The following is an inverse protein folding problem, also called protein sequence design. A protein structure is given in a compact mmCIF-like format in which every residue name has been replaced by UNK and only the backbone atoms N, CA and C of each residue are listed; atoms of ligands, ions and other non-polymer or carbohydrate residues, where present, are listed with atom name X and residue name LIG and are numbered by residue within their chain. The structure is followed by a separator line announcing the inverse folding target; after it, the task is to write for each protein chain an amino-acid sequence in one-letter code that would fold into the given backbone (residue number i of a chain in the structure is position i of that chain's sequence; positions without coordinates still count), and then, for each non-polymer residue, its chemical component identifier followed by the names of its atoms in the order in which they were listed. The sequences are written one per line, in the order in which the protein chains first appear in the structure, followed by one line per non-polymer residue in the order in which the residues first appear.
data_IF_254417620472
#
_entry.id   IF_254417620472
#
_cell.length_a   1.000
_cell.length_b   1.000
_cell.length_c   1.000
_cell.angle_alpha   90.00
_cell.angle_beta   90.00
_cell.angle_gamma   90.00
#
_symmetry.space_group_name_H-M   'P 1'
#
loop_
_entity.id
_entity.type
_entity.pdbx_description
1 polymer ?
#
# COMPACT_ATOMS: atom_id res chain seq x y z
N UNK A 1 -8.14 10.80 43.72
CA UNK A 1 -9.11 10.41 43.03
C UNK A 1 -8.67 9.19 42.87
N UNK A 2 -7.54 7.95 43.18
CA UNK A 2 -8.08 6.66 43.30
C UNK A 2 -6.61 6.59 44.20
N UNK A 3 -7.08 5.43 44.72
CA UNK A 3 -6.26 4.69 46.09
C UNK A 3 -5.42 3.70 45.26
N UNK A 4 -4.07 3.73 45.46
CA UNK A 4 -2.96 2.79 44.80
C UNK A 4 -3.28 1.37 44.88
N UNK A 5 -2.83 0.73 43.36
CA UNK A 5 -3.23 -0.58 43.26
C UNK A 5 -4.53 -0.66 42.84
N UNK A 6 -5.90 0.37 42.91
CA UNK A 6 -7.54 -0.14 42.38
C UNK A 6 -7.26 0.33 40.58
N UNK A 7 -7.62 -0.55 39.87
CA UNK A 7 -7.97 0.07 38.86
C UNK A 7 -9.02 1.17 37.96
N UNK A 8 -8.49 1.87 37.19
CA UNK A 8 -8.99 3.22 36.48
C UNK A 8 -10.39 2.96 36.11
N UNK A 9 -11.64 2.91 36.46
CA UNK A 9 -12.53 2.83 36.04
C UNK A 9 -13.15 4.22 35.26
N UNK A 10 -14.45 3.81 34.79
CA UNK A 10 -15.10 5.26 33.69
C UNK A 10 -15.75 5.81 34.83
N UNK A 11 -16.18 5.27 36.22
CA UNK A 11 -16.30 6.58 37.03
C UNK A 11 -14.95 7.27 37.63
N UNK A 12 -14.13 6.79 37.87
CA UNK A 12 -13.01 7.90 38.15
C UNK A 12 -12.88 8.94 37.27
N UNK A 13 -12.71 8.26 35.64
CA UNK A 13 -12.66 8.77 34.52
C UNK A 13 -13.53 10.40 34.47
N UNK A 14 -14.63 10.40 34.59
CA UNK A 14 -15.83 11.50 34.51
C UNK A 14 -15.43 12.32 35.88
N UNK A 15 -15.27 11.87 36.90
CA UNK A 15 -14.54 12.54 37.91
C UNK A 15 -13.60 13.16 37.81
N UNK A 16 -12.26 12.90 37.40
CA UNK A 16 -11.53 13.61 37.07
C UNK A 16 -11.72 14.76 35.60
N UNK A 17 -12.05 14.49 34.71
CA UNK A 17 -13.11 15.59 33.94
C UNK A 17 -13.84 16.44 33.98
N UNK A 18 -15.32 16.10 35.67
CA UNK A 18 -15.70 17.14 35.97
C UNK A 18 -15.00 18.19 36.88
N UNK A 19 -13.90 18.00 36.92
CA UNK A 19 -13.02 18.67 38.06
C UNK A 19 -12.01 19.39 37.68
N UNK A 20 -12.08 19.05 36.12
CA UNK A 20 -11.19 19.60 35.05
C UNK A 20 -9.23 19.36 35.70
N UNK A 21 -9.26 18.19 35.82
CA UNK A 21 -7.94 18.20 36.57
C UNK A 21 -6.59 18.29 35.28
N UNK A 22 -5.66 19.21 35.40
CA UNK A 22 -5.03 19.15 34.69
C UNK A 22 -3.33 18.64 34.84
N UNK A 23 -2.89 19.01 36.01
CA UNK A 23 -1.69 18.27 36.36
C UNK A 23 -2.01 17.27 37.82
N UNK A 24 -0.99 16.09 37.96
CA UNK A 24 -0.95 15.80 39.30
C UNK A 24 0.30 15.78 39.32
N UNK A 25 0.46 15.41 40.65
CA UNK A 25 1.76 14.96 41.42
C UNK A 25 1.80 13.37 41.06
N UNK A 26 3.28 13.36 40.82
CA UNK A 26 3.38 11.82 40.68
C UNK A 26 4.98 11.29 41.13
N UNK A 27 4.90 10.22 41.63
CA UNK A 27 6.26 9.77 42.45
C UNK A 27 7.47 10.07 41.33
N UNK A 28 8.51 10.10 41.45
CA UNK A 28 10.10 10.42 40.55
C UNK A 28 9.84 8.60 39.68
N UNK A 29 9.33 7.36 40.27
CA UNK A 29 9.62 6.44 40.13
C UNK A 29 9.16 6.01 39.02
N UNK A 30 7.59 6.55 38.79
CA UNK A 30 6.92 6.28 37.66
C UNK A 30 7.49 7.26 36.27
N UNK A 31 8.04 8.11 36.40
CA UNK A 31 8.81 8.55 35.56
C UNK A 31 10.08 7.20 34.91
N UNK A 32 10.67 6.74 35.69
CA UNK A 32 11.65 5.60 35.38
C UNK A 32 11.06 4.61 34.56
N UNK A 33 11.64 4.57 33.31
CA UNK A 33 11.02 3.49 32.52
C UNK A 33 10.37 3.94 31.43
N UNK A 34 9.67 5.28 31.94
CA UNK A 34 8.59 6.02 30.18
C UNK A 34 10.51 6.33 29.12
N UNK A 35 9.89 6.14 28.55
CA UNK A 35 11.09 7.11 27.28
C UNK A 35 10.69 8.66 26.72
N UNK A 36 11.51 9.06 26.22
CA UNK A 36 11.87 10.22 25.98
C UNK A 36 11.03 10.47 24.69
N UNK A 37 10.27 11.63 24.34
CA UNK A 37 9.78 11.73 23.02
C UNK A 37 10.67 12.27 21.84
N UNK A 38 11.67 13.28 22.50
CA UNK A 38 12.73 14.00 21.75
C UNK A 38 14.11 14.60 22.16
N UNK A 39 15.15 15.28 21.49
CA UNK A 39 16.46 14.99 21.96
C UNK A 39 16.48 16.42 23.21
N UNK A 40 17.24 15.74 24.22
CA UNK A 40 17.33 17.22 25.40
C UNK A 40 18.87 17.52 24.94
N UNK A 41 18.96 18.58 25.15
CA UNK A 41 20.47 19.45 25.36
C UNK A 41 20.98 20.32 26.54
N UNK A 42 21.76 20.35 27.29
CA UNK A 42 21.82 21.41 28.09
C UNK A 42 22.41 22.95 27.26
N UNK A 43 21.65 23.41 28.01
CA UNK A 43 21.92 24.89 27.26
C UNK A 43 23.28 25.87 27.68
N UNK A 44 23.96 25.28 28.47
CA UNK A 44 25.25 25.79 29.31
C UNK A 44 26.25 25.26 28.77
N UNK A 45 26.21 23.97 27.90
CA UNK A 45 27.53 23.25 27.73
C UNK A 45 27.14 23.04 26.19
N UNK A 46 25.78 23.00 25.32
CA UNK A 46 25.69 22.42 24.37
C UNK A 46 25.92 21.23 24.03
N UNK A 47 25.65 20.11 24.93
CA UNK A 47 26.10 18.98 24.52
C UNK A 47 24.34 17.86 25.04
N UNK A 48 24.48 16.67 24.17
CA UNK A 48 23.39 16.09 23.70
C UNK A 48 23.04 15.46 25.28
N UNK A 49 21.97 15.76 26.40
CA UNK A 49 22.05 15.13 28.00
C UNK A 49 21.48 13.70 27.15
N UNK A 50 20.64 13.68 26.55
CA UNK A 50 19.50 12.40 26.28
C UNK A 50 18.92 12.24 24.98
N UNK A 51 19.37 11.39 24.04
CA UNK A 51 18.49 11.10 22.87
C UNK A 51 17.01 11.10 22.61
N UNK A 52 16.24 11.16 21.98
CA UNK A 52 15.25 10.85 21.39
C UNK A 52 14.94 9.26 21.20
N UNK A 53 13.76 8.71 22.22
CA UNK A 53 13.44 7.16 21.91
C UNK A 53 14.43 6.48 22.98
N UNK A 54 14.81 7.20 24.16
CA UNK A 54 15.50 7.03 25.28
C UNK A 54 15.01 6.44 26.18
N UNK A 55 15.27 5.16 27.00
CA UNK A 55 14.73 5.39 28.72
C UNK A 55 15.13 6.38 29.34
N UNK A 56 13.87 6.38 30.29
CA UNK A 56 14.55 7.69 31.55
C UNK A 56 15.02 6.58 32.48
N UNK A 57 15.98 6.64 33.20
CA UNK A 57 16.65 6.34 34.18
C UNK A 57 16.69 7.39 35.45
N UNK A 58 16.94 7.12 36.94
CA UNK A 58 16.81 8.36 38.25
C UNK A 58 18.09 9.40 37.59
N UNK A 59 18.81 8.19 36.87
CA UNK A 59 20.09 9.14 36.95
C UNK A 59 19.85 10.53 35.97
N UNK A 60 19.45 10.11 35.05
CA UNK A 60 19.01 10.93 33.77
C UNK A 60 18.04 12.21 33.91
N UNK A 61 17.03 11.63 34.92
CA UNK A 61 16.32 12.90 35.85
C UNK A 61 16.47 13.62 36.38
N UNK A 62 17.48 13.31 37.06
CA UNK A 62 18.45 13.99 38.31
C UNK A 62 19.58 15.16 36.79
N UNK A 63 19.78 14.45 36.28
CA UNK A 63 20.25 15.44 35.39
C UNK A 63 19.81 16.62 34.48
N UNK A 64 18.96 16.23 33.90
CA UNK A 64 17.76 16.89 33.30
C UNK A 64 17.25 17.90 34.34
N UNK A 65 16.89 17.77 35.18
CA UNK A 65 16.30 18.58 36.55
C UNK A 65 17.70 19.45 36.79
N UNK A 66 19.36 19.15 36.83
CA UNK A 66 20.14 20.25 37.26
C UNK A 66 20.51 21.62 36.26
N UNK A 67 20.29 20.39 34.72
CA UNK A 67 20.28 21.65 34.07
C UNK A 67 19.01 22.66 33.60
N UNK A 68 18.06 22.30 34.43
CA UNK A 68 17.16 23.38 34.88
C UNK A 68 15.48 23.26 33.94
N UNK A 69 15.92 21.95 33.17
CA UNK A 69 14.44 21.34 32.22
C UNK A 69 13.04 21.34 33.12
N UNK A 70 12.12 21.80 32.84
CA UNK A 70 11.14 21.96 33.63
C UNK A 70 10.13 20.97 33.21
N UNK A 71 10.05 21.15 31.78
CA UNK A 71 9.70 20.03 30.86
C UNK A 71 9.58 18.86 30.18
N UNK A 72 9.17 17.56 30.64
CA UNK A 72 9.64 16.26 30.01
C UNK A 72 8.87 15.55 28.71
N UNK A 73 9.19 15.26 27.76
CA UNK A 73 7.84 14.65 26.72
C UNK A 73 8.18 13.30 26.57
N UNK A 74 7.25 12.66 26.94
CA UNK A 74 7.49 11.20 26.57
C UNK A 74 6.53 10.54 26.00
N UNK A 75 6.66 9.53 25.40
CA UNK A 75 6.11 8.51 24.34
C UNK A 75 4.75 8.24 25.71
N UNK A 76 3.70 8.57 25.02
CA UNK A 76 2.63 7.69 25.89
C UNK A 76 2.35 6.50 25.01
N UNK A 77 2.69 5.37 25.88
CA UNK A 77 2.98 3.69 25.40
C UNK A 77 1.85 3.03 26.72
N UNK A 78 1.32 2.26 25.90
CA UNK A 78 0.23 1.79 26.49
C UNK A 78 -0.22 -0.08 26.25
N UNK A 79 -0.23 -1.29 27.02
CA UNK A 79 -0.26 -2.04 26.21
C UNK A 79 -1.46 -2.71 25.69
N UNK A 80 -2.57 -1.64 25.74
CA UNK A 80 -3.78 -2.07 25.01
C UNK A 80 -3.90 -1.37 23.85
N UNK A 81 -4.07 0.60 23.64
CA UNK A 81 -4.43 1.08 22.71
C UNK A 81 -3.26 1.78 22.05
N UNK A 82 -2.49 1.69 22.82
CA UNK A 82 -1.12 2.19 22.07
C UNK A 82 0.21 1.83 21.90
N UNK A 83 0.78 0.61 21.58
CA UNK A 83 1.70 -0.54 21.87
C UNK A 83 3.13 0.67 21.04
N UNK A 84 3.81 0.08 21.86
CA UNK A 84 5.13 1.34 21.89
C UNK A 84 5.95 0.46 20.30
N UNK A 85 5.61 0.20 19.43
CA UNK A 85 5.66 -0.62 18.25
C UNK A 85 6.77 0.17 17.56
N UNK A 86 6.70 1.90 17.02
CA UNK A 86 7.38 2.43 16.55
C UNK A 86 8.98 2.81 17.37
N UNK A 87 8.67 2.72 18.58
CA UNK A 87 9.87 2.97 19.42
C UNK A 87 10.72 1.47 19.37
N UNK A 88 10.21 0.55 19.70
CA UNK A 88 11.29 -0.85 19.86
C UNK A 88 11.71 -0.57 18.43
N UNK A 89 10.87 -0.42 17.10
CA UNK A 89 11.11 -0.32 15.62
C UNK A 89 12.69 0.58 15.35
N UNK A 90 12.95 1.71 16.00
CA UNK A 90 13.60 2.71 15.84
C UNK A 90 14.99 2.03 16.68
N UNK A 91 14.68 1.41 17.99
CA UNK A 91 16.12 0.96 19.18
C UNK A 91 16.59 -0.24 17.87
N UNK A 92 15.93 -1.19 17.09
CA UNK A 92 16.67 -1.98 16.23
C UNK A 92 17.24 -1.29 14.86
N UNK A 93 16.64 -0.22 14.38
CA UNK A 93 17.24 0.42 13.75
C UNK A 93 18.64 0.75 13.73
N UNK A 94 19.57 0.49 12.66
CA UNK A 94 20.84 0.59 12.53
C UNK A 94 21.60 2.17 12.20
N UNK A 95 20.44 2.49 10.59
CA UNK A 95 20.68 3.92 10.26
C UNK A 95 20.00 4.90 11.45
N UNK A 96 20.55 6.30 11.13
CA UNK A 96 20.64 7.31 11.69
C UNK A 96 20.58 9.09 11.36
N UNK A 97 20.64 8.68 10.03
CA UNK A 97 19.94 9.91 8.82
C UNK A 97 19.67 9.30 8.12
N UNK A 98 19.21 10.29 6.84
CA UNK A 98 18.75 9.95 5.59
C UNK A 98 19.55 9.16 4.39
N UNK A 99 21.04 9.48 4.40
CA UNK A 99 22.09 8.85 3.39
C UNK A 99 21.97 7.34 4.02
N UNK A 100 22.25 6.97 5.63
CA UNK A 100 22.26 6.03 5.72
C UNK A 100 21.39 4.93 5.27
N UNK A 101 20.21 5.73 5.63
CA UNK A 101 19.06 4.80 5.17
C UNK A 101 18.82 4.42 3.88
N UNK A 102 19.10 5.76 3.02
CA UNK A 102 18.96 5.46 1.64
C UNK A 102 20.13 3.95 0.89
N UNK A 103 21.12 4.06 1.69
CA UNK A 103 22.47 3.64 1.50
C UNK A 103 22.41 1.72 1.64
N UNK A 104 21.52 1.89 3.00
CA UNK A 104 20.58 0.28 3.06
C UNK A 104 19.53 -0.23 2.81
N UNK A 105 18.64 0.97 1.86
CA UNK A 105 17.24 0.37 0.65
C UNK A 105 18.39 0.29 -0.37
N UNK A 106 19.58 0.56 -0.52
CA UNK A 106 20.54 0.73 -1.89
C UNK A 106 20.81 -1.00 -1.63
N UNK A 107 21.61 -1.32 -0.77
CA UNK A 107 22.30 -2.43 -0.81
C UNK A 107 20.88 -3.68 -0.28
N UNK A 108 20.01 -3.46 -0.17
CA UNK A 108 18.88 -4.26 0.01
C UNK A 108 18.23 -4.86 -1.74
N UNK A 109 18.17 -3.86 -2.37
CA UNK A 109 17.70 -3.48 -3.47
C UNK A 109 18.93 -4.73 -5.05
N UNK A 110 20.51 -4.14 -4.61
CA UNK A 110 21.57 -4.60 -5.47
C UNK A 110 22.46 -4.56 -4.26
N UNK A 111 22.45 -5.67 -4.29
CA UNK A 111 23.11 -6.69 -2.92
C UNK A 111 24.86 -6.56 -3.73
N UNK A 112 25.67 -6.30 -3.35
CA UNK A 112 27.15 -6.17 -3.94
C UNK A 112 27.14 -5.14 -4.57
N UNK A 113 26.59 -3.99 -5.22
CA UNK A 113 26.64 -2.84 -6.10
C UNK A 113 27.59 -2.37 -5.07
N UNK A 114 28.41 -1.30 -5.06
CA UNK A 114 29.02 0.12 -4.35
C UNK A 114 27.89 0.92 -4.32
N UNK A 115 27.36 1.42 -2.95
CA UNK A 115 26.23 2.58 -2.64
C UNK A 115 26.70 4.07 -3.33
N UNK A 116 26.58 4.90 -4.33
CA UNK A 116 26.87 6.28 -4.03
C UNK A 116 25.49 7.13 -3.76
N UNK A 117 25.82 7.87 -3.15
CA UNK A 117 24.61 8.99 -2.90
C UNK A 117 23.58 9.40 -3.93
N UNK A 118 24.32 9.88 -5.05
CA UNK A 118 23.36 9.91 -5.81
C UNK A 118 22.70 8.61 -6.73
N UNK A 119 23.54 7.22 -6.78
CA UNK A 119 22.50 6.40 -6.90
C UNK A 119 21.54 5.24 -6.07
N UNK A 120 21.82 6.09 -5.07
CA UNK A 120 20.97 5.44 -3.53
C UNK A 120 19.55 6.60 -3.82
N UNK A 121 20.28 7.93 -3.74
CA UNK A 121 18.46 8.57 -3.89
C UNK A 121 18.11 8.41 -5.27
N UNK A 122 18.72 8.39 -6.07
CA UNK A 122 18.36 8.32 -7.62
C UNK A 122 17.20 6.97 -7.98
N UNK A 123 17.60 5.83 -6.83
CA UNK A 123 16.99 4.79 -6.79
C UNK A 123 15.64 4.65 -6.24
N UNK A 124 15.58 5.37 -5.09
CA UNK A 124 14.67 5.70 -3.79
C UNK A 124 13.52 6.16 -4.64
N UNK A 125 13.72 7.80 -5.05
CA UNK A 125 12.77 8.59 -5.81
C UNK A 125 12.08 7.61 -7.24
N UNK A 126 12.91 7.19 -7.91
CA UNK A 126 12.80 6.02 -8.58
C UNK A 126 11.66 4.83 -8.67
N UNK A 127 11.79 4.72 -7.38
CA UNK A 127 11.12 3.48 -6.95
C UNK A 127 9.38 3.99 -6.62
N UNK A 128 9.36 4.77 -6.08
CA UNK A 128 8.03 5.60 -5.56
C UNK A 128 7.44 6.83 -6.00
N UNK A 129 7.91 7.53 -6.62
CA UNK A 129 7.79 9.07 -6.71
C UNK A 129 7.97 9.41 -7.95
N UNK A 130 8.56 8.56 -8.90
CA UNK A 130 9.34 9.16 -10.28
C UNK A 130 7.50 8.43 -11.17
N UNK A 131 6.67 9.04 -11.99
CA UNK A 131 5.52 9.24 -12.29
C UNK A 131 5.42 8.26 -14.17
N UNK A 132 6.69 7.76 -14.46
CA UNK A 132 7.30 7.03 -15.49
C UNK A 132 7.52 5.50 -15.11
N UNK A 133 7.64 5.45 -13.70
CA UNK A 133 8.18 4.03 -13.20
C UNK A 133 7.03 3.46 -12.26
N UNK A 134 5.98 4.58 -11.60
CA UNK A 134 5.20 4.17 -10.28
C UNK A 134 3.79 5.15 -10.76
N UNK A 135 2.59 4.29 -11.03
CA UNK A 135 1.02 4.43 -11.29
C UNK A 135 0.64 3.85 -10.73
N UNK A 136 -0.62 4.29 -9.45
CA UNK A 136 -0.96 3.75 -8.72
C UNK A 136 -2.84 3.52 -9.71
N UNK A 137 -2.30 4.17 -10.76
CA UNK A 137 -4.01 4.80 -11.93
C UNK A 137 -4.91 4.84 -10.79
N UNK A 138 -5.79 5.65 -12.10
CA UNK A 138 -7.56 6.14 -10.97
C UNK A 138 -8.17 5.21 -10.48
N UNK A 139 -8.13 3.96 -10.54
CA UNK A 139 -8.70 2.57 -10.08
C UNK A 139 -7.89 2.62 -8.57
N UNK A 140 -6.68 2.25 -8.57
CA UNK A 140 -5.43 2.68 -7.01
C UNK A 140 -5.38 3.67 -6.34
N UNK A 141 -5.43 4.59 -7.04
CA UNK A 141 -5.54 6.14 -5.99
C UNK A 141 -6.87 6.14 -5.29
N UNK A 142 -8.14 6.12 -5.99
CA UNK A 142 -9.36 5.55 -5.18
C UNK A 142 -9.67 5.26 -4.22
N UNK A 143 -9.18 3.57 -4.77
CA UNK A 143 -9.22 2.51 -3.79
C UNK A 143 -8.03 2.65 -2.50
N UNK A 144 -7.35 3.15 -3.01
CA UNK A 144 -6.01 3.41 -1.11
C UNK A 144 -7.01 4.83 -0.80
N UNK A 145 -7.16 5.89 -1.47
CA UNK A 145 -7.90 6.97 -0.42
C UNK A 145 -8.82 6.35 0.48
N UNK A 146 -10.47 5.18 -0.39
CA UNK A 146 -11.36 4.74 0.40
C UNK A 146 -11.13 4.17 1.62
N UNK A 147 -9.78 3.11 1.26
CA UNK A 147 -9.25 2.47 2.33
C UNK A 147 -8.19 2.66 3.39
N UNK A 148 -8.42 4.43 3.06
CA UNK A 148 -7.26 4.86 4.29
C UNK A 148 -8.75 6.06 4.88
N UNK A 149 -10.51 5.80 4.72
CA UNK A 149 -10.75 7.02 5.06
C UNK A 149 -11.22 8.23 4.49
N UNK A 150 -10.17 8.17 3.34
CA UNK A 150 -10.11 9.74 2.66
C UNK A 150 -11.58 10.38 1.99
N UNK A 151 -12.01 11.36 1.79
CA UNK A 151 -13.09 11.62 1.09
C UNK A 151 -12.82 11.48 -0.31
N UNK A 152 -11.51 11.98 -1.19
CA UNK A 152 -11.10 12.82 -1.80
C UNK A 152 -11.17 10.95 -2.84
N UNK A 153 -11.53 10.87 -4.05
CA UNK A 153 -11.74 10.01 -4.70
C UNK A 153 -10.75 10.02 -5.88
N UNK A 154 -10.38 10.94 -6.46
CA UNK A 154 -8.90 11.32 -7.53
C UNK A 154 -7.38 11.61 -6.82
N UNK A 155 -6.54 11.14 -7.10
CA UNK A 155 -5.76 11.82 -7.32
C UNK A 155 -4.14 11.73 -7.83
N UNK A 156 -2.68 11.42 -7.27
CA UNK A 156 -1.78 11.51 -8.19
C UNK A 156 -1.41 9.88 -8.27
N UNK A 157 -0.66 9.77 -9.65
CA UNK A 157 -0.89 8.31 -9.51
C UNK A 157 0.44 7.57 -8.49
N UNK A 158 1.57 8.54 -8.32
CA UNK A 158 2.53 8.33 -7.74
C UNK A 158 2.16 8.26 -6.16
N UNK A 159 3.10 7.65 -5.30
CA UNK A 159 2.60 7.60 -3.72
C UNK A 159 3.16 9.21 -3.07
N UNK A 160 2.71 9.92 -1.92
CA UNK A 160 3.31 10.82 -1.08
C UNK A 160 3.91 10.65 0.26
N UNK A 161 4.62 11.25 0.84
CA UNK A 161 4.95 11.29 2.16
C UNK A 161 4.32 10.52 3.23
N UNK A 162 2.89 11.44 2.60
CA UNK A 162 1.57 11.60 4.06
C UNK A 162 1.08 10.32 3.58
N UNK A 163 0.63 9.82 2.01
CA UNK A 163 0.10 8.08 1.84
C UNK A 163 1.37 7.22 2.59
N UNK A 164 2.44 6.98 2.64
CA UNK A 164 3.18 6.12 3.41
C UNK A 164 2.62 6.58 4.82
N UNK A 165 2.92 7.25 5.69
CA UNK A 165 2.86 7.49 6.84
C UNK A 165 1.47 7.21 7.19
N UNK A 166 -0.33 7.35 6.27
CA UNK A 166 -1.19 7.04 6.99
C UNK A 166 -1.59 5.67 7.04
N UNK A 167 -0.85 4.76 5.71
CA UNK A 167 -0.65 3.31 5.90
C UNK A 167 0.12 2.94 7.01
N UNK A 168 1.13 3.63 7.56
CA UNK A 168 1.84 2.71 9.06
C UNK A 168 0.68 2.69 9.47
N UNK A 169 0.15 4.42 9.94
CA UNK A 169 -0.85 4.48 11.28
C UNK A 169 -1.91 4.05 10.94
N UNK A 170 -2.67 3.63 10.00
CA UNK A 170 -3.59 2.65 9.74
C UNK A 170 -3.57 0.98 10.26
N UNK A 171 -1.82 0.64 9.85
CA UNK A 171 -1.50 -0.23 10.15
C UNK A 171 -1.54 -1.39 11.86
N UNK A 172 -0.74 0.26 12.52
CA UNK A 172 -1.03 0.23 13.94
C UNK A 172 -2.39 0.16 14.23
N UNK A 173 -3.19 1.13 13.80
CA UNK A 173 -4.54 1.25 14.17
C UNK A 173 -5.10 -0.58 14.41
N UNK A 174 -5.02 -1.15 13.40
CA UNK A 174 -5.51 -2.43 13.29
C UNK A 174 -4.84 -2.82 13.68
N UNK A 175 -3.73 -3.41 14.38
CA UNK A 175 -2.86 -4.19 15.45
C UNK A 175 -3.51 -3.68 17.20
N UNK A 176 -3.49 -2.61 17.02
CA UNK A 176 -3.99 -2.16 18.11
C UNK A 176 -5.74 -1.89 18.28
N UNK A 177 -6.34 -2.82 17.63
CA UNK A 177 -7.34 -3.24 17.22
C UNK A 177 -8.84 -2.07 16.92
N UNK A 178 -8.01 -1.02 16.52
CA UNK A 178 -8.83 -0.03 15.91
C UNK A 178 -9.13 -0.31 14.27
N UNK A 179 -10.15 -0.72 13.91
CA UNK A 179 -10.47 -1.46 12.30
C UNK A 179 -10.24 -3.18 12.43
N UNK A 180 -10.44 -3.07 11.11
CA UNK A 180 -10.94 -4.86 10.62
C UNK A 180 -9.34 -5.07 9.25
N UNK A 181 -9.32 -6.31 9.64
CA UNK A 181 -8.28 -6.45 8.61
C UNK A 181 -9.03 -6.89 6.95
N UNK A 182 -8.23 -6.25 5.96
CA UNK A 182 -9.55 -6.15 4.20
C UNK A 182 -9.36 -7.55 4.25
N UNK A 183 -10.64 -8.23 3.59
CA UNK A 183 -10.78 -9.92 3.16
C UNK A 183 -10.47 -9.37 1.59
N UNK A 184 -9.66 -10.38 1.58
CA UNK A 184 -8.94 -10.05 -0.64
C UNK A 184 -10.04 -10.95 -1.49
N UNK A 185 -11.14 -11.56 -0.89
CA UNK A 185 -11.91 -12.57 -1.85
C UNK A 185 -13.14 -11.56 -1.80
N UNK A 186 -13.24 -10.11 -1.05
CA UNK A 186 -14.20 -9.66 -0.98
C UNK A 186 -14.64 -9.13 -2.51
N UNK A 187 -15.00 -9.01 -3.55
CA UNK A 187 -15.61 -8.45 -5.18
C UNK A 187 -15.18 -7.06 -4.99
N UNK A 188 -14.94 -5.87 -4.09
CA UNK A 188 -15.05 -4.88 -3.85
C UNK A 188 -13.28 -4.91 -3.93
N UNK A 189 -12.86 -5.55 -3.39
CA UNK A 189 -11.03 -6.46 -3.72
C UNK A 189 -10.66 -6.86 -4.94
N UNK A 190 -11.33 -7.30 -5.83
CA UNK A 190 -10.95 -7.91 -7.05
C UNK A 190 -11.68 -7.07 -7.85
N UNK A 191 -11.01 -6.94 -9.53
CA UNK A 191 -11.42 -5.97 -10.17
C UNK A 191 -10.96 -7.01 -11.39
N UNK A 192 -12.17 -6.68 -12.37
CA UNK A 192 -12.14 -7.17 -13.95
C UNK A 192 -11.19 -6.43 -14.97
N UNK A 193 -10.99 -6.92 -15.29
CA UNK A 193 -10.25 -6.16 -16.45
C UNK A 193 -10.65 -6.95 -18.36
N UNK A 194 -10.71 -5.93 -19.07
CA UNK A 194 -11.41 -6.34 -20.34
C UNK A 194 -10.28 -6.19 -21.34
N UNK A 195 -11.15 -7.10 -22.22
CA UNK A 195 -9.54 -6.78 -23.42
C UNK A 195 -9.08 -5.63 -23.70
N UNK A 196 -9.87 -4.49 -23.90
CA UNK A 196 -9.46 -3.28 -24.14
C UNK A 196 -8.40 -2.50 -23.04
N UNK A 197 -8.79 -2.81 -21.99
CA UNK A 197 -7.72 -2.66 -21.11
C UNK A 197 -6.46 -3.71 -21.03
N UNK A 198 -6.18 -4.79 -21.28
CA UNK A 198 -5.27 -5.45 -21.75
C UNK A 198 -4.14 -4.89 -22.60
N UNK A 199 -5.16 -4.69 -23.64
CA UNK A 199 -4.70 -4.75 -25.12
C UNK A 199 -3.68 -3.16 -25.00
N UNK A 200 -4.39 -2.25 -23.83
CA UNK A 200 -3.55 -0.63 -23.56
C UNK A 200 -2.24 -0.80 -22.94
N UNK A 201 -2.10 -1.88 -22.07
CA UNK A 201 -1.17 -2.41 -21.49
C UNK A 201 -0.10 -2.48 -21.88
N UNK A 202 -0.95 -3.44 -23.50
CA UNK A 202 0.75 -4.23 -24.15
C UNK A 202 1.05 -3.45 -25.20
N UNK A 203 0.13 -2.74 -25.34
CA UNK A 203 -0.04 -1.08 -26.47
C UNK A 203 1.09 -0.51 -25.69
N UNK A 204 0.69 -0.18 -23.87
CA UNK A 204 1.60 1.19 -23.71
C UNK A 204 2.91 0.21 -23.41
N UNK A 205 3.31 -0.99 -23.26
CA UNK A 205 4.68 -1.68 -22.84
C UNK A 205 5.22 -1.17 -24.71
N UNK A 206 4.65 -1.34 -25.35
CA UNK A 206 4.97 -1.30 -27.08
C UNK A 206 5.48 0.46 -27.19
N UNK A 207 4.92 1.12 -27.05
CA UNK A 207 5.10 2.40 -26.67
C UNK A 207 6.28 2.98 -26.04
N UNK A 208 6.82 2.50 -24.47
CA UNK A 208 7.77 2.89 -23.87
C UNK A 208 8.97 2.74 -24.63
N UNK A 209 9.24 0.86 -25.53
CA UNK A 209 9.96 0.83 -26.49
C UNK A 209 10.35 1.67 -27.21
N UNK A 210 9.37 2.12 -27.99
CA UNK A 210 9.28 3.17 -29.24
C UNK A 210 10.15 4.05 -28.59
N UNK A 211 9.28 4.73 -27.30
CA UNK A 211 10.19 5.90 -27.09
C UNK A 211 11.38 6.35 -26.58
N UNK A 212 11.93 5.01 -26.27
CA UNK A 212 13.23 4.56 -25.74
C UNK A 212 14.23 5.33 -27.11
N UNK A 213 13.88 4.25 -28.05
CA UNK A 213 14.38 4.29 -29.43
C UNK A 213 14.80 5.50 -30.15
N UNK A 214 13.30 6.53 -30.02
CA UNK A 214 13.50 7.69 -30.23
C UNK A 214 14.19 8.56 -29.49
N UNK A 215 14.06 8.83 -28.24
CA UNK A 215 14.99 9.40 -27.23
C UNK A 215 16.46 9.47 -27.69
N UNK A 216 16.94 8.12 -28.12
CA UNK A 216 18.49 7.99 -28.26
C UNK A 216 18.67 8.29 -29.60
N UNK A 217 18.00 8.51 -30.68
CA UNK A 217 18.12 9.03 -31.99
C UNK A 217 18.14 10.59 -31.93
N UNK A 218 17.24 10.89 -31.34
CA UNK A 218 17.01 12.40 -31.25
C UNK A 218 18.50 12.39 -30.25
N UNK A 219 19.17 11.85 -29.76
CA UNK A 219 20.32 12.48 -29.00
C UNK A 219 21.48 12.53 -29.82
N UNK A 220 21.44 12.02 -31.31
CA UNK A 220 22.50 11.19 -32.15
C UNK A 220 22.28 12.11 -33.24
N UNK A 221 21.52 12.06 -34.01
CA UNK A 221 20.98 12.46 -35.09
C UNK A 221 20.99 14.14 -35.36
N UNK A 222 21.10 14.82 -36.79
CA UNK A 222 21.24 16.04 -37.08
C UNK A 222 19.97 16.36 -36.94
N UNK A 223 19.14 17.37 -36.55
CA UNK A 223 17.85 17.29 -36.62
C UNK A 223 16.71 18.03 -37.76
N UNK A 224 18.34 18.77 -38.47
CA UNK A 224 17.64 19.33 -40.15
C UNK A 224 17.32 18.04 -41.07
N UNK A 225 17.35 17.25 -40.75
CA UNK A 225 17.43 16.17 -42.03
C UNK A 225 16.38 15.09 -41.75
N UNK A 226 16.47 14.85 -40.31
CA UNK A 226 15.94 13.69 -40.21
C UNK A 226 14.10 13.81 -39.63
N UNK A 227 13.28 13.19 -41.02
CA UNK A 227 12.01 13.35 -40.47
C UNK A 227 11.29 12.02 -39.51
N UNK A 228 9.86 12.67 -39.00
CA UNK A 228 9.23 11.88 -37.66
C UNK A 228 8.95 10.00 -38.39
N UNK A 229 8.57 10.13 -39.56
CA UNK A 229 8.62 8.79 -40.21
C UNK A 229 9.92 7.86 -39.92
N UNK A 230 11.19 8.43 -39.81
CA UNK A 230 12.18 7.39 -39.82
C UNK A 230 12.50 7.03 -38.13
N UNK A 231 12.27 7.75 -36.93
CA UNK A 231 12.03 7.67 -35.95
C UNK A 231 11.28 5.96 -35.43
N UNK A 232 9.69 6.66 -36.19
CA UNK A 232 9.01 5.56 -35.48
C UNK A 232 8.98 4.16 -35.91
N UNK A 233 9.52 2.94 -35.69
CA UNK A 233 9.49 1.63 -36.03
C UNK A 233 8.06 1.14 -35.28
N UNK A 234 6.96 0.35 -36.44
CA UNK A 234 6.21 -0.18 -35.96
C UNK A 234 5.93 -1.83 -35.60
N UNK A 235 7.51 -2.08 -35.94
CA UNK A 235 7.60 -3.87 -35.16
C UNK A 235 7.67 -3.70 -34.06
N UNK A 236 8.01 -3.09 -33.15
CA UNK A 236 8.30 -3.69 -31.42
C UNK A 236 6.59 -3.25 -30.87
N UNK A 237 5.83 -2.41 -31.53
CA UNK A 237 4.35 -2.33 -31.16
C UNK A 237 3.83 -3.70 -31.38
N UNK A 238 3.85 -3.71 -32.62
CA UNK A 238 2.79 -4.54 -33.87
C UNK A 238 3.67 -6.18 -33.02
N UNK A 239 4.73 -7.08 -32.29
CA UNK A 239 4.95 -7.56 -31.88
C UNK A 239 4.57 -7.53 -30.56
N UNK A 240 4.64 -6.39 -29.72
CA UNK A 240 3.81 -7.06 -28.25
C UNK A 240 2.56 -7.47 -28.48
N UNK A 241 2.00 -6.77 -29.52
CA UNK A 241 0.25 -6.74 -29.38
C UNK A 241 0.32 -8.26 -30.04
N UNK A 242 0.86 -8.85 -31.05
CA UNK A 242 0.86 -10.34 -31.45
C UNK A 242 0.96 -11.44 -30.40
N UNK A 243 1.90 -10.69 -29.44
CA UNK A 243 2.42 -11.69 -28.51
C UNK A 243 1.67 -12.26 -27.58
N UNK A 244 1.07 -10.53 -27.15
CA UNK A 244 -0.62 -10.84 -26.47
C UNK A 244 -1.46 -11.65 -26.58
N UNK A 245 -2.20 -11.57 -28.31
CA UNK A 245 -3.52 -12.48 -28.74
C UNK A 245 -3.06 -13.95 -29.22
N UNK A 246 -1.39 -13.95 -29.74
CA UNK A 246 -1.40 -15.41 -29.70
C UNK A 246 -0.93 -16.11 -28.32
N UNK A 247 -0.36 -16.02 -27.46
CA UNK A 247 0.70 -16.54 -26.16
C UNK A 247 -0.12 -16.62 -24.97
N UNK A 248 -0.47 -15.63 -25.08
CA UNK A 248 -1.24 -15.32 -23.88
C UNK A 248 -2.85 -16.39 -23.81
N UNK A 249 -2.41 -16.81 -22.18
CA UNK A 249 -3.42 -17.37 -21.31
C UNK A 249 -4.40 -17.64 -21.52
N UNK A 250 -5.00 -15.88 -21.79
CA UNK A 250 -6.25 -15.81 -21.74
C UNK A 250 -7.06 -15.62 -23.20
N UNK A 251 -6.00 -15.68 -24.30
CA UNK A 251 -6.47 -15.42 -25.59
C UNK A 251 -6.47 -17.09 -26.44
N UNK A 252 -7.67 -17.37 -25.83
CA UNK A 252 -7.65 -18.93 -26.05
C UNK A 252 -8.97 -19.09 -27.38
N UNK A 253 -9.09 -20.50 -28.10
CA UNK A 253 -9.63 -20.75 -29.25
C UNK A 253 -11.30 -20.78 -28.50
N UNK A 254 -11.92 -20.40 -29.26
CA UNK A 254 -13.61 -20.35 -28.84
C UNK A 254 -14.31 -21.73 -28.96
N UNK A 255 -14.64 -22.01 -27.99
CA UNK A 255 -15.84 -23.02 -27.34
C UNK A 255 -17.45 -22.73 -28.92
N UNK A 256 -17.01 -23.55 -29.75
CA UNK A 256 -18.26 -23.50 -30.59
C UNK A 256 -18.89 -24.58 -31.20
N UNK A 257 -19.56 -25.31 -29.66
CA UNK A 257 -20.10 -26.64 -29.57
C UNK A 257 -21.41 -26.18 -29.95
N UNK A 258 -22.16 -25.00 -29.06
CA UNK A 258 -23.19 -24.64 -30.20
C UNK A 258 -23.29 -23.21 -29.62
N UNK A 259 -24.24 -21.78 -29.64
CA UNK A 259 -24.50 -20.64 -29.34
C UNK A 259 -24.55 -20.38 -27.95
N UNK A 260 -24.88 -20.96 -26.84
CA UNK A 260 -24.76 -21.28 -25.47
C UNK A 260 -23.13 -21.10 -24.72
N UNK A 261 -22.58 -22.38 -25.53
CA UNK A 261 -21.04 -22.49 -25.19
C UNK A 261 -20.83 -21.12 -25.80
N UNK A 262 -20.90 -20.48 -26.53
CA UNK A 262 -19.76 -19.67 -27.34
C UNK A 262 -20.18 -18.25 -26.34
N UNK A 263 -21.65 -18.10 -25.93
CA UNK A 263 -22.06 -16.65 -24.93
C UNK A 263 -21.94 -16.87 -23.70
N UNK A 264 -21.87 -17.86 -23.30
CA UNK A 264 -20.85 -18.41 -21.87
C UNK A 264 -19.80 -18.07 -21.94
N UNK A 265 -18.42 -18.66 -22.81
CA UNK A 265 -17.32 -18.40 -23.19
C UNK A 265 -16.62 -16.93 -22.86
N UNK A 266 -17.89 -16.28 -23.91
CA UNK A 266 -17.74 -14.79 -24.06
C UNK A 266 -17.66 -14.51 -22.22
N UNK A 267 -18.56 -14.73 -21.91
CA UNK A 267 -19.06 -14.02 -20.42
C UNK A 267 -18.24 -14.54 -19.35
N UNK A 268 -17.28 -15.22 -19.39
CA UNK A 268 -16.37 -16.37 -18.68
C UNK A 268 -15.16 -15.58 -18.08
N UNK A 269 -14.82 -15.09 -16.51
CA UNK A 269 -14.17 -14.72 -15.94
C UNK A 269 -13.08 -15.61 -15.17
N UNK A 270 -11.80 -15.19 -15.05
CA UNK A 270 -10.57 -16.07 -15.21
C UNK A 270 -9.40 -15.52 -13.91
N UNK A 271 -9.61 -15.90 -12.75
CA UNK A 271 -8.66 -15.91 -12.01
C UNK A 271 -6.97 -15.73 -12.26
N UNK A 272 -6.89 -16.93 -13.00
CA UNK A 272 -5.75 -17.42 -13.80
C UNK A 272 -5.38 -15.85 -14.99
N UNK A 273 -4.18 -16.00 -15.12
CA UNK A 273 -3.51 -15.36 -16.01
C UNK A 273 -2.29 -14.10 -15.70
N UNK A 274 -2.21 -13.29 -16.24
CA UNK A 274 -0.85 -11.72 -16.32
C UNK A 274 -1.39 -11.46 -14.80
N UNK A 275 -0.42 -11.00 -14.12
CA UNK A 275 -1.33 -10.62 -12.80
C UNK A 275 -2.11 -11.15 -11.76
N UNK A 276 -2.36 -12.36 -12.48
CA UNK A 276 -3.82 -13.21 -11.27
C UNK A 276 -2.74 -13.88 -10.68
N UNK A 277 -3.63 -15.41 -10.20
CA UNK A 277 -2.90 -16.57 -9.21
C UNK A 277 -3.18 -17.45 -10.22
N UNK A 278 -1.66 -18.35 -9.73
CA UNK A 278 -1.01 -19.64 -10.20
C UNK A 278 -2.25 -20.65 -9.61
N UNK A 279 -2.52 -21.68 -10.06
CA UNK A 279 -3.21 -22.58 -9.41
C UNK A 279 -2.50 -23.21 -8.13
N UNK A 280 -1.49 -23.60 -8.34
CA UNK A 280 -0.70 -23.79 -7.50
C UNK A 280 -0.72 -23.19 -5.70
N UNK A 281 -0.93 -21.75 -6.41
CA UNK A 281 -0.66 -20.50 -5.19
C UNK A 281 -2.17 -20.48 -4.66
N UNK A 282 -3.12 -21.24 -5.55
CA UNK A 282 -4.42 -20.80 -5.42
C UNK A 282 -4.68 -21.90 -4.11
N UNK A 283 -5.30 -21.48 -2.81
CA UNK A 283 -6.01 -21.99 -1.83
C UNK A 283 -7.47 -22.40 -2.19
N UNK A 284 -7.93 -22.67 -0.55
CA UNK A 284 -9.32 -22.91 -0.73
C UNK A 284 -10.00 -21.93 -0.58
N UNK A 285 -9.96 -20.62 0.62
CA UNK A 285 -10.39 -19.64 0.11
C UNK A 285 -10.98 -18.66 -0.62
N UNK A 286 -9.87 -18.67 -2.10
CA UNK A 286 -10.22 -17.88 -3.07
C UNK A 286 -11.38 -18.50 -4.02
N UNK A 287 -11.11 -20.02 -3.87
CA UNK A 287 -12.02 -21.04 -4.49
C UNK A 287 -13.70 -21.17 -4.14
N UNK A 288 -13.36 -20.68 -3.08
CA UNK A 288 -14.82 -21.00 -2.52
C UNK A 288 -16.48 -20.00 -2.71
N UNK A 289 -17.20 -20.07 -2.40
CA UNK A 289 -18.31 -18.86 -2.73
C UNK A 289 -18.53 -18.04 -2.02
N UNK A 290 -18.07 -16.47 -1.99
CA UNK A 290 -18.00 -15.75 -1.24
C UNK A 290 -19.51 -14.49 -1.22
N UNK A 291 -20.13 -14.23 -0.27
CA UNK A 291 -21.26 -13.66 -0.52
C UNK A 291 -21.38 -12.47 -1.87
N UNK A 292 -20.57 -11.80 -1.48
CA UNK A 292 -20.47 -10.62 -2.38
C UNK A 292 -20.49 -10.84 -3.68
N UNK A 293 -20.75 -12.17 -4.33
CA UNK A 293 -21.02 -12.68 -5.34
C UNK A 293 -22.33 -12.78 -6.08
N UNK A 294 -23.52 -12.92 -5.14
CA UNK A 294 -24.69 -12.54 -5.14
C UNK A 294 -25.10 -11.63 -6.32
N UNK A 295 -25.66 -12.13 -6.95
CA UNK A 295 -25.67 -11.21 -8.41
C UNK A 295 -25.12 -10.84 -9.47
N UNK A 296 -23.67 -10.84 -8.80
CA UNK A 296 -22.00 -10.69 -9.91
C UNK A 296 -21.63 -11.52 -10.62
N UNK A 297 -21.57 -13.03 -9.79
CA UNK A 297 -21.04 -13.86 -9.93
C UNK A 297 -21.77 -15.20 -10.02
N UNK A 298 -21.86 -16.16 -11.07
CA UNK A 298 -22.83 -17.03 -11.18
C UNK A 298 -21.79 -18.39 -9.80
N UNK A 299 -22.73 -19.06 -8.66
CA UNK A 299 -22.23 -19.59 -8.03
C UNK A 299 -22.06 -21.15 -8.09
N UNK A 300 -22.56 -21.64 -9.40
CA UNK A 300 -22.77 -22.84 -9.72
C UNK A 300 -22.53 -23.25 -11.12
N UNK A 301 -22.11 -22.22 -12.04
CA UNK A 301 -21.32 -22.27 -13.47
C UNK A 301 -19.81 -22.13 -13.04
N UNK A 302 -18.96 -23.34 -12.57
CA UNK A 302 -17.44 -23.11 -12.96
C UNK A 302 -16.86 -24.35 -12.91
N UNK A 303 -16.07 -24.69 -13.78
CA UNK A 303 -15.62 -26.05 -14.13
C UNK A 303 -15.17 -27.21 -12.95
N UNK A 304 -15.83 -28.16 -12.83
CA UNK A 304 -15.32 -28.95 -11.82
C UNK A 304 -13.61 -29.35 -12.12
N UNK A 305 -12.95 -30.12 -10.84
CA UNK A 305 -11.52 -30.49 -10.91
C UNK A 305 -11.15 -29.00 -10.41
N UNK A 306 -9.46 -29.20 -11.26
CA UNK A 306 -8.54 -28.40 -10.65
C UNK A 306 -8.95 -26.96 -10.84
N UNK A 307 -9.69 -26.79 -11.60
CA UNK A 307 -10.22 -25.46 -12.15
C UNK A 307 -11.55 -24.48 -10.84
N UNK A 308 -12.12 -25.23 -10.78
CA UNK A 308 -13.42 -25.08 -9.31
C UNK A 308 -12.79 -23.87 -8.89
N UNK A 309 -13.57 -23.17 -8.75
CA UNK A 309 -13.69 -21.44 -8.24
C UNK A 309 -13.04 -20.31 -9.01
N UNK A 310 -11.96 -20.84 -9.77
CA UNK A 310 -10.60 -20.01 -10.50
C UNK A 310 -11.25 -19.26 -11.62
N UNK A 311 -12.01 -20.15 -12.10
CA UNK A 311 -12.99 -19.70 -13.53
C UNK A 311 -14.47 -19.39 -13.19
N UNK A 312 -15.21 -18.85 -13.82
CA UNK A 312 -16.71 -18.46 -12.73
C UNK A 312 -17.76 -17.49 -14.01
N UNK A 313 -18.93 -17.99 -14.43
CA UNK A 313 -19.71 -17.29 -15.68
C UNK A 313 -19.93 -15.98 -14.60
N UNK A 314 -20.50 -14.81 -15.25
CA UNK A 314 -20.69 -13.90 -15.18
C UNK A 314 -22.52 -13.82 -15.08
N UNK A 315 -22.93 -13.02 -13.77
CA UNK A 315 -24.42 -13.20 -13.27
C UNK A 315 -25.39 -12.79 -14.70
N UNK A 316 -26.57 -13.10 -15.02
CA UNK A 316 -27.22 -12.43 -15.83
C UNK A 316 -27.12 -11.21 -15.80
N UNK A 317 -27.36 -10.29 -15.13
CA UNK A 317 -27.84 -9.04 -15.06
C UNK A 317 -26.55 -8.07 -14.64
N UNK A 318 -25.46 -8.95 -14.35
CA UNK A 318 -24.19 -8.67 -13.65
C UNK A 318 -23.51 -7.32 -14.35
N UNK A 319 -22.95 -6.29 -14.43
CA UNK A 319 -22.36 -5.13 -15.22
C UNK A 319 -20.90 -4.83 -14.27
N UNK A 320 -19.71 -4.44 -15.14
CA UNK A 320 -18.80 -3.76 -14.75
C UNK A 320 -19.04 -2.16 -14.50
N UNK A 321 -18.28 -1.57 -13.82
CA UNK A 321 -18.63 -0.51 -13.38
C UNK A 321 -17.40 0.31 -14.33
N UNK A 322 -17.37 1.52 -14.14
CA UNK A 322 -16.67 2.66 -14.46
C UNK A 322 -15.02 2.05 -14.00
N UNK A 323 -14.74 1.94 -12.93
CA UNK A 323 -13.61 1.23 -12.53
C UNK A 323 -13.35 -0.10 -12.49
N UNK A 324 -13.84 -1.08 -13.69
CA UNK A 324 -14.35 -2.26 -13.28
C UNK A 324 -14.47 -3.65 -12.46
N UNK A 325 -15.40 -2.88 -11.07
CA UNK A 325 -15.68 -3.86 -10.39
C UNK A 325 -17.24 -3.94 -10.87
N UNK A 326 -17.38 -5.45 -10.16
CA UNK A 326 -18.50 -6.14 -10.46
C UNK A 326 -19.89 -4.99 -9.66
N UNK A 327 -21.07 -4.97 -10.12
CA UNK A 327 -21.96 -4.33 -10.02
C UNK A 327 -22.92 -5.22 -10.17
N UNK A 328 -24.64 -5.31 -9.71
CA UNK A 328 -25.96 -5.69 -9.86
C UNK A 328 -26.76 -4.62 -9.20
N UNK A 329 -27.89 -4.91 -10.25
CA UNK A 329 -28.73 -3.50 -10.29
C UNK A 329 -30.15 -4.38 -9.16
N UNK A 330 -30.31 -3.11 -8.10
CA UNK A 330 -31.09 -3.28 -7.26
C UNK A 330 -31.95 -2.29 -7.38
N UNK A 331 -33.60 -2.67 -6.76
CA UNK A 331 -34.59 -1.77 -7.46
C UNK A 331 -34.51 -0.41 -6.03
N UNK A 332 -34.75 0.57 -5.65
CA UNK A 332 -34.98 1.11 -4.65
C UNK A 332 -36.14 0.77 -4.08
N UNK A 333 -36.18 0.66 -2.89
CA UNK A 333 -37.37 1.01 -2.01
C UNK A 333 -37.35 2.15 -1.49
N UNK A 334 -38.49 2.90 -1.44
CA UNK A 334 -38.94 4.17 -1.30
C UNK A 334 -39.91 4.40 -0.04
#
# INVERSE_FOLDING_TARGET
YVEKGRRITARHIRQLEKDAVAHIEVPVEYIAGKVVAKDYIDESTGELLIAANMELSLDLLAKLSQSGHKHIETLFTNDLDHGPYISETVRVDPTSDRLSALVEIYRMMRPGEPPTREAAENLFENLFFSEDRYDLSAVGRMKFNRSLLRDEIEGSGILSKDDIIQVMKKLIGIRNGIGEVDDIDHLGNRRIRSVGEMAENQFRVGLVRVERAVKERLSLGDLDTLMPQDMINAKPISAAVKEFFGSSQLSQFMDQNNPLSEITHKRRISALGPGGLTRERAGFEVRDVHPTHYGRVCPIETPEGPNIGLINSLSVYAQTNEYGFLETPYRRVR
#
